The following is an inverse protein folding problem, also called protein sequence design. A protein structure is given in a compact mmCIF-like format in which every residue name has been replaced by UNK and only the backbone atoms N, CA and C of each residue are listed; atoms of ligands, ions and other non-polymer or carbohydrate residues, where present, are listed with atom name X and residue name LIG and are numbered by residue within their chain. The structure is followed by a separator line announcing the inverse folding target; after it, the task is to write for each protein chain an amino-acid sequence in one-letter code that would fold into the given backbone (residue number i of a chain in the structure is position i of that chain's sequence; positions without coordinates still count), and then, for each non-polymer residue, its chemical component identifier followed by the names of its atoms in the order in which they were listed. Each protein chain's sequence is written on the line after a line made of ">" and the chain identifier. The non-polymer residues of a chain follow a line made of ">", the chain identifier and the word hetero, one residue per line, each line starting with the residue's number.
data_IF_466208680080
#
_entry.id   IF_466208680080
#
_cell.length_a   1.000
_cell.length_b   1.000
_cell.length_c   1.000
_cell.angle_alpha   90.00
_cell.angle_beta   90.00
_cell.angle_gamma   90.00
#
_symmetry.space_group_name_H-M   'P 1'
#
loop_
_entity.id
_entity.type
_entity.pdbx_description
1 polymer ?
#
# COMPACT_ATOMS: atom_id res chain seq x y z
N UNK A 1 -9.87 0.54 14.70
CA UNK A 1 -9.68 1.64 14.33
C UNK A 1 -10.62 1.12 13.43
N UNK A 2 -10.93 -0.27 12.37
CA UNK A 2 -11.54 -0.44 11.30
C UNK A 2 -12.76 -1.27 12.08
N UNK A 3 -12.68 -1.44 13.30
CA UNK A 3 -13.53 -1.88 13.87
C UNK A 3 -15.12 -0.90 14.61
N UNK A 4 -14.43 0.48 14.81
CA UNK A 4 -15.15 1.56 14.87
C UNK A 4 -15.84 2.41 13.16
N UNK A 5 -14.56 1.98 12.39
CA UNK A 5 -15.06 2.26 10.99
C UNK A 5 -16.38 1.19 10.48
N UNK A 6 -16.20 0.48 10.49
CA UNK A 6 -17.71 -0.65 11.04
C UNK A 6 -18.58 -0.38 11.27
N UNK A 7 -18.33 0.01 12.62
CA UNK A 7 -19.53 0.39 13.76
C UNK A 7 -20.41 1.92 13.17
N UNK A 8 -19.68 2.54 12.64
CA UNK A 8 -19.98 3.89 11.82
C UNK A 8 -20.95 3.49 10.72
N UNK A 9 -20.24 2.39 9.77
CA UNK A 9 -20.99 2.12 8.64
C UNK A 9 -22.30 1.54 9.09
N UNK A 10 -22.27 0.85 9.71
CA UNK A 10 -23.44 -0.17 10.58
C UNK A 10 -24.22 0.86 10.75
N UNK A 11 -23.94 1.34 11.54
CA UNK A 11 -25.26 2.62 12.14
C UNK A 11 -26.04 3.12 10.85
N UNK A 12 -25.61 2.94 9.66
CA UNK A 12 -26.34 3.89 8.79
C UNK A 12 -27.64 2.69 8.08
N UNK A 13 -28.63 2.67 8.39
CA UNK A 13 -29.25 0.93 7.90
C UNK A 13 -30.20 1.17 6.88
N UNK A 14 -30.24 2.22 6.38
CA UNK A 14 -30.57 2.66 4.79
C UNK A 14 -29.58 3.64 4.01
N UNK A 15 -29.44 2.89 2.75
CA UNK A 15 -28.91 3.53 1.58
C UNK A 15 -29.95 3.94 0.42
N UNK A 16 -30.89 4.09 0.58
CA UNK A 16 -31.98 4.71 0.15
C UNK A 16 -32.54 3.71 -1.41
N UNK A 17 -32.18 2.34 -0.92
CA UNK A 17 -31.72 1.16 -1.88
C UNK A 17 -32.45 -0.07 -1.46
N UNK A 18 -32.73 -0.16 -0.68
CA UNK A 18 -32.77 -1.27 0.32
C UNK A 18 -31.66 -2.29 0.26
N UNK A 19 -30.40 -1.86 0.41
CA UNK A 19 -29.39 -2.02 1.32
C UNK A 19 -28.71 -1.56 2.10
N UNK A 20 -27.43 -2.09 2.81
CA UNK A 20 -26.94 -1.72 3.89
C UNK A 20 -25.08 -1.32 3.17
N UNK A 21 -24.87 -0.52 3.94
CA UNK A 21 -23.30 -0.37 4.11
C UNK A 21 -22.66 -1.25 4.35
N UNK A 22 -21.15 -1.98 3.26
CA UNK A 22 -20.40 -2.19 4.31
C UNK A 22 -18.64 -2.06 3.76
N UNK A 23 -18.39 -1.49 5.00
CA UNK A 23 -16.74 -0.53 4.67
C UNK A 23 -15.78 -1.63 3.97
N UNK A 24 -14.85 -1.34 3.42
CA UNK A 24 -13.47 -1.47 3.22
C UNK A 24 -12.36 -0.61 3.15
N UNK A 25 -11.25 -1.32 2.85
CA UNK A 25 -9.87 -0.42 3.62
C UNK A 25 -9.17 -0.03 2.50
N UNK A 26 -9.58 0.30 0.89
CA UNK A 26 -9.60 0.50 0.32
C UNK A 26 -8.92 1.66 -0.43
N UNK A 27 -7.96 2.80 -0.19
CA UNK A 27 -7.75 4.18 -0.69
C UNK A 27 -7.69 4.44 -1.70
N UNK A 28 -7.67 3.86 -2.62
CA UNK A 28 -7.26 4.29 -4.65
C UNK A 28 -6.42 5.49 -4.57
N UNK A 29 -7.02 6.96 -4.77
CA UNK A 29 -5.97 8.23 -5.31
C UNK A 29 -5.66 8.88 -3.56
N UNK A 30 -6.41 8.30 -2.80
CA UNK A 30 -6.52 9.42 -1.74
C UNK A 30 -5.59 9.22 -0.63
N UNK A 31 -4.75 8.26 -0.68
CA UNK A 31 -3.41 8.12 0.31
C UNK A 31 -2.46 9.00 -0.47
N UNK A 32 -2.66 10.01 -1.95
CA UNK A 32 -1.69 10.90 -1.72
C UNK A 32 -2.43 12.65 -2.00
N UNK A 33 -4.02 12.51 -2.41
CA UNK A 33 -4.68 13.31 -2.20
C UNK A 33 -5.18 13.89 -1.07
N UNK A 34 -5.34 13.50 -0.08
CA UNK A 34 -5.07 13.97 1.17
C UNK A 34 -4.05 14.35 2.06
N UNK A 35 -3.00 14.02 1.52
CA UNK A 35 -1.65 14.58 2.01
C UNK A 35 -1.29 15.59 0.84
N UNK A 36 -1.32 15.80 -0.19
CA UNK A 36 -0.73 17.03 -0.99
C UNK A 36 -2.32 18.11 -1.34
N UNK A 37 -3.22 17.59 -1.80
CA UNK A 37 -4.59 18.13 -2.21
C UNK A 37 -4.93 17.53 -3.72
N UNK A 38 -5.82 17.84 -4.10
CA UNK A 38 -6.23 17.74 -5.58
C UNK A 38 -7.27 18.23 -5.83
N UNK A 39 -7.71 19.13 -6.92
CA UNK A 39 -9.14 19.45 -7.35
C UNK A 39 -10.47 19.10 -7.22
N UNK A 40 -10.13 17.53 -7.39
CA UNK A 40 -11.28 16.75 -7.44
C UNK A 40 -11.56 16.65 -6.03
N UNK A 41 -10.80 16.93 -5.00
CA UNK A 41 -11.22 16.66 -3.52
C UNK A 41 -11.66 17.88 -2.73
N UNK A 42 -13.20 17.15 -2.10
CA UNK A 42 -13.63 18.12 -1.43
C UNK A 42 -12.80 18.51 0.54
N UNK A 43 -12.45 17.47 0.79
CA UNK A 43 -11.57 17.14 2.09
C UNK A 43 -10.69 17.85 1.92
N UNK A 44 -10.14 18.57 3.15
CA UNK A 44 -9.06 19.72 3.32
C UNK A 44 -7.92 18.44 3.37
N UNK A 45 -6.25 19.23 3.41
CA UNK A 45 -5.57 18.85 3.05
C UNK A 45 -5.26 18.44 4.57
N UNK A 46 -4.66 16.97 5.41
CA UNK A 46 -4.41 15.99 6.34
C UNK A 46 -2.76 16.93 6.56
N UNK A 47 -2.80 17.79 7.43
CA UNK A 47 -1.41 18.28 8.28
C UNK A 47 -0.52 16.88 8.78
N UNK A 48 0.44 17.39 9.83
CA UNK A 48 1.05 15.74 10.46
C UNK A 48 0.14 15.64 11.35
N UNK A 49 0.42 13.92 11.56
CA UNK A 49 -0.20 13.03 12.25
C UNK A 49 1.04 12.72 13.48
N UNK A 50 0.07 12.10 14.65
CA UNK A 50 0.08 11.76 15.95
C UNK A 50 1.31 10.45 15.40
N UNK A 51 1.26 9.68 14.00
CA UNK A 51 2.15 8.69 14.02
C UNK A 51 3.62 8.87 13.51
N UNK A 52 3.79 9.93 13.52
CA UNK A 52 4.86 11.25 13.33
C UNK A 52 5.34 11.23 11.75
N UNK A 53 4.11 11.24 10.93
CA UNK A 53 3.91 11.78 9.21
C UNK A 53 4.07 13.15 9.35
N UNK A 54 5.11 13.63 8.79
CA UNK A 54 4.88 15.38 8.38
C UNK A 54 4.09 15.35 7.74
N UNK A 55 3.84 17.13 7.59
CA UNK A 55 2.76 17.42 6.61
C UNK A 55 3.21 17.35 5.43
N UNK A 56 2.77 17.02 4.21
CA UNK A 56 2.76 16.57 3.11
C UNK A 56 3.76 15.61 2.74
N UNK A 57 3.90 14.65 3.49
CA UNK A 57 4.04 13.15 3.63
C UNK A 57 3.02 12.24 2.97
N UNK A 58 3.31 11.21 2.29
CA UNK A 58 2.23 10.39 1.78
C UNK A 58 1.76 9.26 3.13
N UNK A 59 0.41 8.75 2.72
CA UNK A 59 -0.59 8.08 3.55
C UNK A 59 0.26 6.62 3.07
N UNK A 60 -0.14 5.54 3.94
CA UNK A 60 -0.14 4.00 2.78
C UNK A 60 -0.86 4.25 2.21
N UNK A 61 -1.10 3.45 0.98
CA UNK A 61 -1.90 2.57 -0.01
C UNK A 61 -2.59 1.93 0.75
N UNK A 62 -3.44 1.94 1.20
CA UNK A 62 -5.25 0.63 1.98
C UNK A 62 -4.19 0.22 3.05
N UNK A 63 -3.77 -1.07 2.45
CA UNK A 63 -3.42 -2.07 4.11
C UNK A 63 -1.84 -2.11 4.19
N UNK A 64 -1.33 -1.56 3.11
CA UNK A 64 0.49 -1.34 3.39
C UNK A 64 0.78 -0.68 4.04
N UNK A 65 1.93 -1.14 5.06
CA UNK A 65 2.89 -0.47 5.87
C UNK A 65 2.76 0.88 5.60
N UNK A 66 2.72 2.00 6.71
CA UNK A 66 3.15 3.53 6.25
C UNK A 66 4.22 3.59 6.10
N UNK A 67 4.07 4.43 5.22
CA UNK A 67 5.95 4.82 5.20
C UNK A 67 6.52 5.18 6.25
N UNK A 68 8.20 4.83 5.91
CA UNK A 68 9.22 4.87 7.05
C UNK A 68 8.88 4.43 8.50
N UNK A 69 7.64 3.29 8.59
CA UNK A 69 7.88 2.29 9.86
C UNK A 69 8.67 1.13 9.50
N UNK A 70 9.13 1.01 10.83
CA UNK A 70 9.84 -0.16 10.70
C UNK A 70 9.22 -1.58 10.87
N UNK A 71 9.36 -2.70 9.88
CA UNK A 71 9.40 -3.30 9.24
C UNK A 71 9.82 -4.10 10.02
N UNK A 72 9.06 -6.10 10.55
CA UNK A 72 10.27 -7.12 11.45
C UNK A 72 10.59 -7.88 10.06
N UNK A 73 10.06 -7.91 8.43
CA UNK A 73 9.79 -8.54 7.53
C UNK A 73 8.46 -8.64 7.27
N UNK A 74 8.10 -9.73 6.11
CA UNK A 74 7.12 -9.78 5.69
C UNK A 74 6.00 -10.55 6.44
N UNK A 75 6.46 -11.40 7.36
CA UNK A 75 5.21 -12.37 8.21
C UNK A 75 5.23 -11.20 8.91
N UNK A 76 5.64 -10.37 9.99
CA UNK A 76 5.50 -9.69 10.86
C UNK A 76 3.82 -8.69 10.41
N UNK A 77 4.03 -8.03 9.04
CA UNK A 77 2.99 -7.83 8.61
C UNK A 77 2.22 -8.53 8.40
N UNK A 78 2.16 -9.96 7.94
CA UNK A 78 1.23 -10.31 7.86
C UNK A 78 0.26 -10.69 8.91
N UNK A 79 1.30 -11.04 10.22
CA UNK A 79 0.47 -11.38 11.64
C UNK A 79 -0.05 -10.11 12.18
N UNK A 80 0.39 -9.33 11.78
CA UNK A 80 -0.05 -8.10 12.10
C UNK A 80 -1.32 -7.39 11.51
N UNK A 81 -1.55 -7.46 10.30
CA UNK A 81 -3.00 -7.24 9.58
C UNK A 81 -3.96 -8.83 9.74
N UNK A 82 -3.46 -9.72 10.17
CA UNK A 82 -4.07 -10.69 10.43
C UNK A 82 -5.37 -10.75 11.41
N UNK A 83 -5.29 -9.56 12.99
CA UNK A 83 -6.06 -9.12 13.33
C UNK A 83 -7.27 -8.70 13.20
N UNK A 84 -6.81 -8.26 12.02
CA UNK A 84 -8.09 -7.21 11.27
C UNK A 84 -9.54 -8.08 10.81
N UNK A 85 -10.45 -8.25 11.70
CA UNK A 85 -11.48 -8.49 11.73
C UNK A 85 -12.38 -8.07 9.87
N UNK A 86 -11.29 -9.18 8.91
CA UNK A 86 -12.29 -8.93 7.56
C UNK A 86 -13.73 -9.11 7.15
N UNK A 87 -14.41 -9.92 8.25
CA UNK A 87 -15.97 -10.10 7.90
C UNK A 87 -16.43 -8.91 7.88
N UNK A 88 -16.49 -7.75 8.93
CA UNK A 88 -16.41 -6.25 9.19
C UNK A 88 -15.97 -5.38 8.20
N UNK A 89 -15.43 -5.37 7.21
CA UNK A 89 -14.69 -4.44 6.43
C UNK A 89 -14.61 -5.48 4.86
N UNK A 90 -15.45 -6.21 4.42
CA UNK A 90 -15.71 -6.92 3.73
C UNK A 90 -15.89 -6.37 1.71
N UNK A 91 -15.74 -5.04 2.19
CA UNK A 91 -15.69 -4.61 0.73
C UNK A 91 -14.12 -4.23 -0.02
N UNK A 92 -13.42 -4.37 1.55
CA UNK A 92 -12.30 -4.91 0.71
C UNK A 92 -10.85 -4.11 0.39
N UNK A 93 -9.81 -4.12 0.56
CA UNK A 93 -8.46 -3.11 0.48
C UNK A 93 -7.00 -3.81 0.55
N UNK A 94 -6.34 -3.85 -0.29
CA UNK A 94 -5.53 -4.96 -0.79
C UNK A 94 -4.14 -4.69 0.30
N UNK A 95 -3.76 -5.63 0.84
CA UNK A 95 -2.21 -5.48 1.43
C UNK A 95 -1.39 -5.83 0.06
N UNK A 96 -0.26 -4.60 0.40
CA UNK A 96 0.76 -4.63 -0.79
C UNK A 96 1.93 -4.67 0.34
N UNK A 97 2.40 -5.99 0.00
CA UNK A 97 3.63 -6.01 0.45
C UNK A 97 4.90 -5.99 -1.04
N UNK A 98 6.00 -5.19 -0.68
CA UNK A 98 6.89 -5.27 -1.29
C UNK A 98 7.98 -5.96 -1.41
N UNK A 99 8.59 -6.54 -2.94
CA UNK A 99 9.96 -7.76 -2.39
C UNK A 99 10.52 -7.47 -3.52
N UNK A 100 12.14 -8.10 -3.01
CA UNK A 100 13.06 -7.93 -4.11
C UNK A 100 12.63 -8.59 -5.41
N UNK A 101 12.99 -8.08 -6.44
CA UNK A 101 13.08 -8.74 -8.32
C UNK A 101 13.77 -10.22 -7.42
N UNK A 102 15.09 -9.94 -6.66
CA UNK A 102 15.52 -11.13 -6.70
C UNK A 102 14.70 -12.63 -5.83
N UNK A 103 13.89 -12.44 -5.77
CA UNK A 103 12.92 -13.76 -5.12
C UNK A 103 12.29 -14.11 -6.32
N UNK A 104 12.79 -14.15 -7.24
CA UNK A 104 12.16 -14.83 -8.74
C UNK A 104 13.68 -15.02 -9.71
N UNK A 105 15.02 -14.83 -9.06
CA UNK A 105 16.11 -15.82 -9.81
C UNK A 105 16.44 -17.00 -9.76
N UNK A 106 15.44 -17.96 -8.66
CA UNK A 106 15.84 -19.05 -8.46
C UNK A 106 14.71 -19.76 -7.86
N UNK A 107 14.36 -21.12 -7.91
CA UNK A 107 13.42 -22.13 -7.51
C UNK A 107 13.12 -22.27 -6.21
N UNK A 108 14.65 -21.93 -5.18
CA UNK A 108 14.16 -21.20 -3.56
C UNK A 108 13.81 -20.39 -3.60
N UNK A 109 13.53 -19.15 -3.95
CA UNK A 109 13.31 -18.03 -3.42
C UNK A 109 11.80 -18.20 -4.59
N UNK A 110 11.83 -18.79 -5.17
CA UNK A 110 9.88 -19.10 -5.79
C UNK A 110 9.42 -19.46 -5.05
N UNK A 111 10.39 -20.68 -4.32
CA UNK A 111 9.08 -21.40 -3.11
C UNK A 111 9.08 -21.03 -1.89
N UNK A 112 9.99 -20.04 -1.44
CA UNK A 112 9.66 -18.77 -0.51
C UNK A 112 8.75 -17.90 -0.58
N UNK A 113 8.47 -17.59 -1.88
CA UNK A 113 7.38 -16.64 -2.12
C UNK A 113 6.15 -17.64 -2.03
N UNK A 114 5.51 -18.86 -2.56
CA UNK A 114 4.65 -19.79 -2.28
C UNK A 114 4.70 -20.01 -1.01
N UNK A 115 5.64 -19.84 -0.18
CA UNK A 115 5.43 -20.46 1.60
C UNK A 115 4.67 -19.05 1.77
N UNK A 116 5.29 -17.78 1.68
CA UNK A 116 4.53 -16.42 2.22
C UNK A 116 3.21 -16.57 1.80
N UNK A 117 2.58 -16.62 0.38
CA UNK A 117 1.34 -16.95 0.09
C UNK A 117 0.60 -17.65 0.27
N UNK A 118 0.85 -18.90 0.74
CA UNK A 118 0.58 -20.08 1.72
C UNK A 118 0.13 -19.60 2.93
N UNK A 119 0.97 -19.15 3.85
CA UNK A 119 0.85 -18.26 5.00
C UNK A 119 -0.01 -17.26 4.94
N UNK A 120 -0.21 -16.13 3.83
CA UNK A 120 -1.21 -15.43 3.90
C UNK A 120 -2.79 -15.96 3.90
N UNK A 121 -3.11 -17.16 3.07
CA UNK A 121 -4.36 -17.58 2.90
C UNK A 121 -4.67 -18.07 4.71
N UNK A 122 -3.25 -19.05 5.21
CA UNK A 122 -3.51 -19.61 6.64
C UNK A 122 -4.06 -18.56 7.65
N UNK A 123 -3.73 -17.70 7.82
CA UNK A 123 -3.85 -16.46 8.57
C UNK A 123 -4.92 -15.82 8.30
N UNK A 124 -6.07 -16.07 7.30
CA UNK A 124 -6.60 -15.16 7.27
C UNK A 124 -7.34 -13.99 6.38
N UNK A 125 -5.92 -13.33 5.96
CA UNK A 125 -5.95 -11.69 5.79
C UNK A 125 -6.54 -11.79 4.37
N UNK A 126 -7.62 -11.06 3.48
CA UNK A 126 -8.58 -11.21 2.41
C UNK A 126 -8.27 -10.53 0.76
N UNK A 127 -7.12 -9.82 1.58
CA UNK A 127 -6.60 -9.56 -0.20
C UNK A 127 -4.83 -9.08 -0.42
N UNK A 128 -4.13 -10.17 -0.96
CA UNK A 128 -2.52 -9.86 -0.97
C UNK A 128 -2.53 -9.28 -2.58
N UNK A 129 -0.96 -8.17 -2.55
CA UNK A 129 -0.68 -7.60 -3.86
C UNK A 129 0.80 -8.03 -3.32
N UNK A 130 1.20 -8.38 -4.26
CA UNK A 130 3.16 -8.68 -4.29
C UNK A 130 3.13 -7.57 -5.28
N UNK A 131 4.07 -6.98 -5.16
CA UNK A 131 5.63 -5.70 -5.92
C UNK A 131 6.69 -6.12 -6.12
N UNK A 132 7.21 -6.57 -7.05
CA UNK A 132 8.53 -6.74 -7.46
C UNK A 132 8.94 -5.43 -7.81
N UNK A 133 9.90 -4.85 -6.82
CA UNK A 133 10.40 -3.86 -7.05
C UNK A 133 11.87 -3.99 -7.57
N UNK A 134 12.62 -3.14 -8.49
CA UNK A 134 14.34 -2.84 -7.95
C UNK A 134 14.18 -1.02 -8.25
N UNK A 135 14.21 -0.85 -7.12
CA UNK A 135 14.30 0.94 -6.65
C UNK A 135 15.08 1.92 -7.44
N UNK A 136 16.58 1.15 -8.32
CA UNK A 136 17.71 1.50 -8.63
C UNK A 136 16.55 1.61 -10.68
N UNK A 137 16.12 0.68 -10.78
CA UNK A 137 15.59 0.31 -12.23
C UNK A 137 13.71 1.81 -11.67
N UNK A 138 13.60 1.51 -10.96
CA UNK A 138 12.45 2.75 -10.84
C UNK A 138 13.34 4.28 -10.63
N UNK A 139 14.25 4.56 -10.38
CA UNK A 139 14.69 6.15 -10.28
C UNK A 139 15.63 6.12 -11.58
N UNK A 140 15.94 5.24 -12.36
CA UNK A 140 16.12 5.31 -13.76
C UNK A 140 15.21 5.71 -14.55
N UNK A 141 14.06 4.57 -14.25
CA UNK A 141 12.73 5.06 -15.06
C UNK A 141 11.95 6.19 -14.95
N UNK A 142 12.33 7.21 -14.16
CA UNK A 142 11.99 8.33 -13.59
C UNK A 142 12.72 9.39 -14.30
N UNK A 143 13.95 9.14 -14.98
CA UNK A 143 15.24 10.06 -15.77
C UNK A 143 15.26 9.90 -16.82
N UNK A 144 14.78 8.56 -17.14
CA UNK A 144 15.36 8.15 -18.50
C UNK A 144 13.85 7.15 -18.89
N UNK A 145 12.78 7.39 -18.91
CA UNK A 145 10.86 6.93 -19.20
C UNK A 145 10.94 6.27 -20.88
N UNK A 146 11.86 6.80 -21.80
CA UNK A 146 11.55 6.27 -23.03
C UNK A 146 12.62 4.83 -22.89
N UNK A 147 13.14 4.56 -22.30
CA UNK A 147 13.93 3.05 -21.69
C UNK A 147 13.47 2.59 -20.84
N UNK A 148 11.99 2.58 -20.01
CA UNK A 148 11.43 1.80 -19.67
C UNK A 148 9.90 2.02 -19.38
N UNK A 149 9.49 2.35 -20.72
CA UNK A 149 8.18 2.40 -21.60
C UNK A 149 7.14 1.05 -20.83
N UNK A 150 7.75 -0.33 -20.65
CA UNK A 150 7.14 -1.31 -20.55
C UNK A 150 7.14 -1.88 -19.34
N UNK A 151 7.77 -0.54 -18.53
CA UNK A 151 7.77 -0.87 -16.56
C UNK A 151 6.20 -1.15 -16.00
N UNK A 152 6.12 -2.31 -15.51
CA UNK A 152 4.63 -2.39 -14.80
C UNK A 152 4.94 -2.21 -12.91
N UNK A 153 4.42 -1.72 -12.52
CA UNK A 153 4.18 -1.59 -11.24
C UNK A 153 2.90 -1.70 -10.42
N UNK A 154 2.47 -2.54 -9.55
CA UNK A 154 1.79 -2.57 -8.71
C UNK A 154 1.47 -1.20 -7.89
N UNK A 155 0.23 -0.17 -7.77
CA UNK A 155 -0.11 0.85 -7.65
C UNK A 155 -1.29 0.77 -5.75
N UNK A 156 -2.62 0.35 -6.24
CA UNK A 156 -3.07 0.73 -4.84
C UNK A 156 -4.27 0.01 -4.91
N UNK A 157 -4.24 -1.20 -5.78
CA UNK A 157 -5.41 -2.14 -6.62
C UNK A 157 -5.38 -2.74 -7.63
N UNK A 158 -4.55 -2.25 -8.82
CA UNK A 158 -4.24 -2.18 -10.39
C UNK A 158 -3.17 -1.79 -10.59
N UNK A 159 -2.53 -2.66 -11.65
CA UNK A 159 -1.19 -2.36 -12.14
C UNK A 159 -1.20 -1.54 -13.09
N UNK A 160 0.05 -0.60 -12.98
CA UNK A 160 -0.12 0.76 -14.16
C UNK A 160 1.19 0.72 -14.99
N UNK A 161 1.54 1.15 -16.24
CA UNK A 161 2.87 2.21 -16.90
C UNK A 161 3.55 2.92 -15.59
N UNK A 162 4.32 2.08 -15.07
CA UNK A 162 5.37 2.90 -13.92
C UNK A 162 5.58 4.68 -14.75
N UNK A 163 6.27 4.79 -15.81
CA UNK A 163 6.29 6.29 -16.56
C UNK A 163 5.00 7.05 -17.11
N UNK A 164 3.64 6.44 -16.76
CA UNK A 164 2.46 7.11 -16.99
C UNK A 164 1.98 7.59 -15.88
N UNK A 165 2.66 7.28 -14.92
CA UNK A 165 1.74 7.31 -13.66
C UNK A 165 2.31 9.58 -13.22
N UNK A 166 1.63 9.70 -12.65
CA UNK A 166 1.87 11.40 -11.77
C UNK A 166 3.47 11.21 -10.93
N UNK A 167 4.19 12.21 -10.94
CA UNK A 167 5.53 12.02 -10.28
C UNK A 167 5.19 11.59 -8.47
N UNK A 168 4.22 12.20 -8.20
CA UNK A 168 3.78 11.69 -6.72
C UNK A 168 3.68 10.42 -6.46
N UNK A 169 3.03 9.67 -7.69
CA UNK A 169 2.62 8.07 -6.99
C UNK A 169 3.79 7.27 -7.65
N UNK A 170 4.81 7.81 -8.27
CA UNK A 170 5.81 7.38 -8.72
C UNK A 170 6.79 7.47 -7.39
N UNK A 171 7.13 8.75 -6.94
CA UNK A 171 7.86 8.81 -5.85
C UNK A 171 7.20 7.73 -4.50
N UNK A 172 5.85 7.70 -3.99
CA UNK A 172 5.41 7.08 -3.29
C UNK A 172 5.44 5.43 -3.35
N UNK A 173 5.38 4.68 -4.58
CA UNK A 173 5.70 3.84 -4.92
C UNK A 173 7.28 3.30 -4.37
N UNK A 174 8.02 4.19 -5.02
CA UNK A 174 9.87 4.18 -4.68
C UNK A 174 9.78 3.75 -3.29
N UNK A 175 8.92 5.01 -2.70
CA UNK A 175 9.37 4.81 -0.83
C UNK A 175 8.41 4.19 -0.32
N UNK A 176 8.15 3.01 -0.91
CA UNK A 176 7.46 2.01 -0.30
C UNK A 176 8.28 0.75 0.20
N UNK A 177 9.92 1.39 -1.30
CA UNK A 177 10.95 -0.09 -0.96
C UNK A 177 11.57 -0.34 0.26
N UNK A 178 11.95 0.88 0.82
CA UNK A 178 12.56 1.66 1.70
C UNK A 178 12.45 0.60 3.49
N UNK A 179 11.88 -0.41 3.09
CA UNK A 179 11.95 -1.21 4.45
C UNK A 179 13.10 -2.05 4.46
N UNK A 180 13.86 -1.83 5.44
CA UNK A 180 14.88 -2.80 5.66
C UNK A 180 16.43 -2.07 5.22
N UNK A 181 16.72 -0.82 4.54
CA UNK A 181 17.92 -0.61 4.46
C UNK A 181 18.34 0.28 6.07
N UNK A 182 18.99 0.34 7.01
CA UNK A 182 19.34 1.50 7.90
C UNK A 182 18.95 2.68 7.22
N UNK A 183 18.00 3.71 7.63
CA UNK A 183 17.66 4.79 7.07
C UNK A 183 19.54 5.55 6.95
N UNK A 184 19.32 6.16 5.59
CA UNK A 184 20.89 6.92 5.79
C UNK A 184 20.18 7.76 6.91
N UNK A 185 21.15 7.76 8.18
CA UNK A 185 21.04 8.55 8.90
C UNK A 185 22.23 9.87 8.54
N UNK A 186 21.64 11.14 8.05
CA UNK A 186 22.41 12.32 8.24
C UNK A 186 23.75 11.90 8.29
N UNK A 187 24.80 12.19 7.41
CA UNK A 187 25.73 12.83 7.11
C UNK A 187 25.33 14.55 6.31
N UNK A 188 26.45 15.02 6.80
CA UNK A 188 26.25 15.74 8.11
C UNK A 188 25.36 16.99 8.67
#
# INVERSE_FOLDING_TARGET
>A
IFDLFADACESITDNGRGGIFRPGSGSAMFYVWLAQGHDAMTEPVVGATADGRKQGGFFSSSLAPSPGVRVRGPFSVLKSYSKIDYQRICNGGPLTLEVSDTVFRNSEAVHQVALLIRLFAAVGCQQLQINTLNVESLKDAQLHPEQHKNLVVRVWGWSGYFCELDEAYQNQIIGRHIYGEPALCSQP
#
